data_IF_434368280972
#
_entry.id   IF_434368280972
#
_cell.length_a   1.000
_cell.length_b   1.000
_cell.length_c   1.000
_cell.angle_alpha   90.00
_cell.angle_beta   90.00
_cell.angle_gamma   90.00
#
_symmetry.space_group_name_H-M   'P 1'
#
loop_
_entity.id
_entity.type
_entity.pdbx_description
1 polymer ?
#
# COMPACT_ATOMS: atom_id res chain seq x y z
N UNK A 1 1.02 -17.30 -9.13
CA UNK A 1 1.56 -16.13 -7.91
C UNK A 1 1.04 -15.40 -7.86
N UNK A 2 0.16 -15.06 -6.07
CA UNK A 2 -0.41 -13.95 -5.89
C UNK A 2 0.53 -13.22 -4.84
N UNK A 3 0.31 -11.89 -5.11
CA UNK A 3 1.01 -10.85 -4.42
C UNK A 3 -0.21 -10.03 -3.33
N UNK A 4 0.48 -9.99 -2.20
CA UNK A 4 -0.65 -8.81 -1.39
C UNK A 4 0.51 -7.84 -0.48
N UNK A 5 -0.02 -6.75 -1.23
CA UNK A 5 0.45 -5.51 -0.91
C UNK A 5 -0.16 -4.78 0.52
N UNK A 6 0.43 -4.38 1.31
CA UNK A 6 -0.22 -4.01 2.71
C UNK A 6 -0.22 -2.51 2.87
N UNK A 7 -1.32 -2.07 2.80
CA UNK A 7 -1.24 -0.63 2.76
C UNK A 7 -1.14 0.09 4.32
N UNK A 8 -0.06 0.26 4.85
CA UNK A 8 -0.04 1.28 6.19
C UNK A 8 -0.09 2.26 6.55
N UNK A 9 -0.12 3.09 4.84
CA UNK A 9 -0.74 4.28 5.34
C UNK A 9 -1.83 4.97 6.05
N UNK A 10 -2.17 5.73 6.95
CA UNK A 10 -3.11 6.27 7.36
C UNK A 10 -4.30 6.96 5.98
N UNK A 11 -4.02 7.82 5.38
CA UNK A 11 -4.57 7.80 3.79
C UNK A 11 -4.42 6.56 3.26
N UNK A 12 -6.32 6.12 2.87
CA UNK A 12 -6.03 5.30 2.17
C UNK A 12 -5.83 5.49 0.65
N UNK A 13 -5.57 6.42 0.23
CA UNK A 13 -5.26 6.78 -1.11
C UNK A 13 -4.22 7.83 -1.17
N UNK A 14 -3.31 7.53 0.02
CA UNK A 14 -1.83 8.11 0.13
C UNK A 14 -0.91 8.19 -0.80
N UNK A 15 0.44 8.89 -0.85
CA UNK A 15 1.36 7.80 -1.36
C UNK A 15 1.87 6.66 -1.96
N UNK A 16 1.85 6.00 -0.12
CA UNK A 16 2.02 4.39 -0.22
C UNK A 16 0.98 3.80 -1.03
N UNK A 17 -0.43 3.87 -1.42
CA UNK A 17 -1.26 3.74 -2.46
C UNK A 17 -0.65 3.53 -3.48
N UNK A 18 -0.41 5.03 -3.96
CA UNK A 18 -0.36 5.12 -5.35
C UNK A 18 1.25 4.72 -5.76
N UNK A 19 2.06 4.35 -4.85
CA UNK A 19 3.65 3.45 -5.06
C UNK A 19 3.01 1.98 -5.46
N UNK A 20 2.36 1.68 -4.59
CA UNK A 20 1.70 0.18 -4.65
C UNK A 20 0.81 -0.26 -5.70
N UNK A 21 -0.10 0.44 -6.28
CA UNK A 21 -0.99 0.45 -7.47
C UNK A 21 0.28 0.80 -8.93
N UNK A 22 1.17 1.53 -8.81
CA UNK A 22 2.36 1.40 -10.02
C UNK A 22 2.76 -0.07 -9.99
N UNK A 23 3.25 -0.42 -8.62
CA UNK A 23 3.88 -1.79 -8.73
C UNK A 23 2.92 -2.99 -9.17
N UNK A 24 1.94 -2.73 -8.81
CA UNK A 24 0.32 -3.56 -9.41
C UNK A 24 0.01 -3.87 -10.26
N UNK A 25 0.38 -2.63 -11.42
CA UNK A 25 0.24 -2.55 -12.40
C UNK A 25 0.92 -3.33 -13.30
N UNK A 26 2.70 -3.10 -12.76
CA UNK A 26 3.45 -3.98 -13.38
C UNK A 26 3.42 -5.51 -13.39
N UNK A 27 3.01 -5.99 -12.27
CA UNK A 27 3.21 -7.16 -11.92
C UNK A 27 1.96 -7.83 -12.75
N UNK A 28 0.45 -7.27 -12.56
CA UNK A 28 -0.11 -7.46 -13.62
C UNK A 28 -0.13 -7.68 -15.14
N UNK A 29 0.60 -7.06 -15.53
CA UNK A 29 0.97 -7.13 -16.70
C UNK A 29 2.08 -8.21 -16.53
N UNK A 30 2.97 -8.75 -16.10
CA UNK A 30 3.48 -9.75 -15.90
C UNK A 30 3.05 -11.12 -15.70
N UNK A 31 1.61 -11.34 -15.41
CA UNK A 31 0.57 -12.30 -15.27
C UNK A 31 0.65 -12.46 -13.84
N UNK A 32 1.18 -11.84 -12.66
CA UNK A 32 0.93 -11.66 -11.69
C UNK A 32 -0.42 -11.50 -10.66
N UNK A 33 -0.96 -12.03 -9.90
CA UNK A 33 -2.24 -11.88 -9.35
C UNK A 33 -2.12 -10.70 -8.71
N UNK A 34 -2.32 -9.54 -8.34
CA UNK A 34 -1.96 -8.50 -7.44
C UNK A 34 -3.12 -7.99 -6.99
N UNK A 35 -3.27 -7.55 -5.25
CA UNK A 35 -3.99 -7.15 -4.59
C UNK A 35 -3.74 -6.04 -3.20
N UNK A 36 -3.86 -4.92 -2.98
CA UNK A 36 -3.73 -3.86 -2.00
C UNK A 36 -4.87 -4.26 -0.34
N UNK A 37 -4.35 -4.68 0.18
CA UNK A 37 -5.01 -4.64 1.57
C UNK A 37 -4.38 -3.21 2.51
N UNK A 38 -5.33 -2.95 2.81
CA UNK A 38 -5.27 -1.31 4.00
C UNK A 38 -5.15 -1.65 5.35
N UNK A 39 -4.06 -1.74 6.02
CA UNK A 39 -3.90 -1.99 7.24
C UNK A 39 -4.04 -0.18 7.96
N UNK A 40 -5.16 0.03 8.51
CA UNK A 40 -5.78 1.57 8.95
C UNK A 40 -4.05 1.68 10.42
N UNK A 41 -3.09 2.49 9.83
CA UNK A 41 -2.52 2.89 11.41
C UNK A 41 -2.94 4.21 11.67
N UNK A 42 -2.94 4.99 13.05
CA UNK A 42 -3.92 5.93 13.06
C UNK A 42 -2.87 7.09 12.89
N UNK A 43 -3.11 8.29 12.20
CA UNK A 43 -2.04 9.25 12.08
C UNK A 43 -1.24 10.15 13.21
N UNK A 44 -2.18 9.34 13.90
CA UNK A 44 -1.50 10.13 15.37
C UNK A 44 -0.26 9.50 15.93
N UNK A 45 -0.24 8.11 15.85
CA UNK A 45 0.49 7.23 15.85
C UNK A 45 1.98 7.41 14.91
N UNK A 46 1.65 7.75 13.66
CA UNK A 46 2.94 7.66 12.82
C UNK A 46 3.59 9.25 13.26
N UNK A 47 2.35 10.10 13.30
CA UNK A 47 2.95 11.36 13.66
C UNK A 47 4.17 11.60 15.01
N UNK A 48 3.88 10.47 16.10
CA UNK A 48 4.45 10.94 17.28
C UNK A 48 5.97 9.65 17.11
N UNK A 49 6.03 8.95 15.93
CA UNK A 49 7.44 8.15 15.00
C UNK A 49 8.42 9.04 15.00
N UNK A 50 7.86 10.21 14.20
CA UNK A 50 8.99 11.28 13.42
C UNK A 50 9.13 12.51 14.31
N UNK A 51 8.71 12.92 15.60
CA UNK A 51 9.02 14.12 16.71
C UNK A 51 9.79 13.39 17.75
#
# INVERSE_FOLDING_TARGET
>A
MKVVAINGNPRKEGNTYHALSVIGEQLNQGGIEFEIDSVVMEEKEVTNFIR
#
